data_IF_497162318541
#
_entry.id   IF_497162318541
#
_cell.length_a   1.000
_cell.length_b   1.000
_cell.length_c   1.000
_cell.angle_alpha   90.00
_cell.angle_beta   90.00
_cell.angle_gamma   90.00
#
_symmetry.space_group_name_H-M   'P 1'
#
loop_
_entity.id
_entity.type
_entity.pdbx_description
1 polymer ?
#
# COMPACT_ATOMS: atom_id res chain seq x y z
N UNK A 1 -12.83 7.17 12.13
CA UNK A 1 -13.18 6.11 13.28
C UNK A 1 -12.19 5.33 13.39
N UNK A 2 -11.52 4.63 14.67
CA UNK A 2 -10.51 3.93 14.81
C UNK A 2 -10.96 2.15 14.41
N UNK A 3 -10.16 1.68 13.51
CA UNK A 3 -10.98 0.01 13.26
C UNK A 3 -11.05 -0.28 14.69
N UNK A 4 -11.62 -1.43 14.92
CA UNK A 4 -11.22 -2.40 16.32
C UNK A 4 -10.26 -3.20 16.26
N UNK A 5 -9.87 -3.31 17.38
CA UNK A 5 -8.67 -3.36 18.16
C UNK A 5 -7.46 -4.87 17.34
N UNK A 6 -8.59 -6.14 17.12
CA UNK A 6 -8.36 -7.11 16.33
C UNK A 6 -8.00 -6.89 15.16
N UNK A 7 -8.84 -6.00 14.40
CA UNK A 7 -8.46 -5.35 12.81
C UNK A 7 -7.30 -4.88 12.95
N UNK A 8 -7.06 -3.99 13.54
CA UNK A 8 -5.91 -3.10 13.74
C UNK A 8 -4.88 -4.13 13.92
N UNK A 9 -4.65 -4.86 14.72
CA UNK A 9 -3.86 -5.31 15.10
C UNK A 9 -3.67 -5.95 13.57
N UNK A 10 -4.44 -6.95 13.08
CA UNK A 10 -4.08 -7.41 11.63
C UNK A 10 -3.87 -6.91 10.43
N UNK A 11 -4.16 -5.46 10.53
CA UNK A 11 -3.65 -4.66 9.68
C UNK A 11 -2.04 -4.29 10.20
N UNK A 12 -1.36 -4.22 11.40
CA UNK A 12 -0.22 -4.17 11.67
C UNK A 12 0.98 -4.99 11.22
N UNK A 13 0.04 -6.32 11.46
CA UNK A 13 0.45 -7.38 11.37
C UNK A 13 1.10 -7.30 9.54
N UNK A 14 0.12 -7.31 8.66
CA UNK A 14 0.28 -7.24 7.21
C UNK A 14 1.24 -5.98 7.13
N UNK A 15 1.41 -4.44 7.49
CA UNK A 15 1.98 -3.46 7.24
C UNK A 15 3.63 -4.28 7.39
N UNK A 16 3.80 -4.80 8.73
CA UNK A 16 5.30 -5.39 9.41
C UNK A 16 6.04 -6.27 8.26
N UNK A 17 5.14 -6.93 7.65
CA UNK A 17 5.11 -7.90 6.55
C UNK A 17 5.75 -7.36 5.19
N UNK A 18 4.99 -6.46 4.86
CA UNK A 18 5.00 -5.61 3.90
C UNK A 18 6.15 -5.13 3.62
N UNK A 19 6.79 -4.52 4.67
CA UNK A 19 7.56 -3.28 5.39
C UNK A 19 9.28 -3.53 3.99
N UNK A 20 9.38 -4.38 4.01
CA UNK A 20 10.40 -4.27 2.58
C UNK A 20 10.00 -4.54 1.23
N UNK A 21 9.03 -4.61 0.96
CA UNK A 21 8.53 -3.82 0.24
C UNK A 21 8.20 -2.36 -0.44
N UNK A 22 8.25 -1.76 0.79
CA UNK A 22 8.09 -0.08 1.17
C UNK A 22 9.28 0.69 0.09
N UNK A 23 10.63 -0.05 0.11
CA UNK A 23 11.51 0.57 -0.56
C UNK A 23 12.50 -0.66 -0.57
N UNK A 24 12.39 -1.26 -2.07
CA UNK A 24 13.42 -1.84 -2.73
C UNK A 24 13.55 -1.80 -4.13
N UNK A 25 14.63 -2.86 -4.75
CA UNK A 25 14.67 -2.52 -5.96
C UNK A 25 13.65 -2.70 -7.18
N UNK A 26 12.55 -2.40 -6.37
CA UNK A 26 11.28 -3.30 -7.19
C UNK A 26 10.35 -2.19 -7.19
N UNK A 27 10.46 -1.53 -5.62
CA UNK A 27 8.86 -0.97 -5.28
C UNK A 27 9.38 -0.13 -4.25
N UNK A 28 7.83 1.09 -4.06
CA UNK A 28 8.21 1.96 -3.63
C UNK A 28 6.71 1.90 -2.60
N UNK A 29 6.38 1.92 -1.88
CA UNK A 29 5.54 2.46 -0.49
C UNK A 29 5.08 4.26 -0.95
N UNK A 30 3.99 4.64 -2.01
CA UNK A 30 4.00 5.62 -1.77
C UNK A 30 2.71 6.95 -1.02
N UNK A 31 1.66 5.89 -0.44
CA UNK A 31 0.42 6.55 0.70
C UNK A 31 0.27 5.07 0.81
N UNK A 32 -0.53 5.25 2.37
CA UNK A 32 -1.46 4.39 2.74
C UNK A 32 -2.31 5.23 3.56
N UNK A 33 -3.54 5.34 3.32
CA UNK A 33 -4.99 5.97 3.62
C UNK A 33 -5.89 4.95 4.28
N UNK A 34 -5.84 5.38 5.62
CA UNK A 34 -7.03 4.76 6.80
C UNK A 34 -8.57 5.67 6.33
N UNK A 35 -9.50 5.30 5.77
CA UNK A 35 -11.03 5.91 5.73
C UNK A 35 -11.97 4.91 5.12
N UNK A 36 -13.15 4.93 5.41
CA UNK A 36 -14.38 4.65 4.68
C UNK A 36 -14.55 3.36 5.01
N UNK A 37 -14.27 2.55 6.38
CA UNK A 37 -13.86 1.40 6.26
C UNK A 37 -13.09 0.35 5.48
N UNK A 38 -11.54 1.21 5.37
CA UNK A 38 -10.93 0.46 4.31
C UNK A 38 -9.66 1.11 4.79
N UNK A 39 -8.19 0.26 4.69
CA UNK A 39 -7.30 1.06 4.44
C UNK A 39 -6.86 0.35 3.37
N UNK A 40 -5.58 1.55 2.45
CA UNK A 40 -5.25 1.40 1.45
C UNK A 40 -3.66 1.38 1.27
N UNK A 41 -2.87 0.65 0.46
CA UNK A 41 -1.58 0.37 0.49
C UNK A 41 -1.55 0.84 -1.10
N UNK A 42 -0.73 1.90 -1.21
CA UNK A 42 -0.43 2.18 -2.81
C UNK A 42 1.17 2.14 -2.99
N UNK A 43 1.23 0.60 -4.02
CA UNK A 43 2.94 0.86 -4.38
C UNK A 43 2.75 1.22 -5.44
N UNK A 44 3.96 1.91 -6.01
CA UNK A 44 4.81 2.02 -7.31
C UNK A 44 5.48 1.07 -7.47
N UNK A 45 5.31 -0.37 -8.58
CA UNK A 45 6.08 -1.40 -8.85
C UNK A 45 6.75 -0.97 -9.75
N UNK A 46 7.75 -1.30 -10.49
CA UNK A 46 8.69 -1.16 -11.87
C UNK A 46 7.86 -2.77 -12.16
N UNK A 47 8.44 -3.48 -12.05
CA UNK A 47 7.66 -4.79 -12.29
C UNK A 47 6.56 -5.62 -11.68
N UNK A 48 5.25 -5.41 -12.31
CA UNK A 48 4.04 -5.87 -11.33
C UNK A 48 3.85 -7.80 -11.03
N UNK A 49 4.64 -7.97 -11.57
CA UNK A 49 5.21 -10.03 -11.21
C UNK A 49 5.88 -10.14 -10.52
N UNK A 50 6.68 -9.05 -10.10
CA UNK A 50 7.95 -9.42 -9.33
C UNK A 50 7.18 -9.29 -8.12
N UNK A 51 6.38 -7.98 -8.05
CA UNK A 51 5.91 -7.67 -6.78
C UNK A 51 4.74 -8.39 -6.08
N UNK A 52 4.13 -8.91 -7.12
CA UNK A 52 2.63 -10.29 -6.81
C UNK A 52 3.58 -11.00 -6.12
N UNK A 53 4.68 -11.76 -6.79
CA UNK A 53 5.33 -12.73 -6.43
C UNK A 53 6.27 -12.90 -4.77
N UNK A 54 6.61 -11.38 -4.42
CA UNK A 54 7.12 -11.33 -3.25
C UNK A 54 5.98 -10.80 -2.41
N UNK A 55 5.40 -10.13 -2.55
CA UNK A 55 3.90 -9.89 -1.83
C UNK A 55 3.28 -11.44 -1.45
N UNK A 56 3.27 -12.45 -2.09
CA UNK A 56 2.72 -13.62 -2.17
C UNK A 56 4.03 -14.35 -1.21
N UNK A 57 4.52 -13.69 -1.01
CA UNK A 57 6.05 -15.16 -0.30
C UNK A 57 6.05 -14.20 1.00
N UNK A 58 6.03 -12.81 1.34
CA UNK A 58 5.51 -12.40 2.54
C UNK A 58 4.41 -12.83 3.42
N UNK A 59 3.13 -12.99 2.61
CA UNK A 59 1.81 -13.11 3.25
C UNK A 59 1.80 -15.14 3.48
N UNK A 60 2.55 -15.81 2.95
CA UNK A 60 2.46 -17.25 3.12
C UNK A 60 1.88 -17.80 4.37
N UNK A 61 2.64 -17.06 5.25
CA UNK A 61 2.23 -17.80 6.71
C UNK A 61 1.33 -17.37 7.26
N UNK A 62 0.47 -16.13 6.68
CA UNK A 62 -0.71 -15.45 7.15
C UNK A 62 -1.65 -15.84 7.20
N UNK A 63 -2.47 -15.71 7.98
CA UNK A 63 -4.16 -15.83 7.95
C UNK A 63 -4.68 -14.71 6.22
N UNK A 64 -5.58 -15.37 5.56
CA UNK A 64 -5.81 -14.44 4.80
C UNK A 64 -6.93 -13.55 5.17
N UNK A 65 -6.42 -12.20 4.24
CA UNK A 65 -6.95 -11.02 4.49
C UNK A 65 -7.87 -10.87 3.50
N UNK A 66 -8.96 -9.71 3.57
CA UNK A 66 -9.90 -9.35 2.79
C UNK A 66 -9.43 -8.58 1.90
N UNK A 67 -7.90 -9.16 0.69
CA UNK A 67 -7.61 -8.19 0.08
C UNK A 67 -8.78 -7.74 -1.46
N UNK A 68 -8.53 -6.55 -1.85
CA UNK A 68 -8.60 -6.22 -3.32
C UNK A 68 -7.67 -5.37 -3.50
N UNK A 69 -7.05 -5.92 -4.65
CA UNK A 69 -5.71 -5.65 -5.66
C UNK A 69 -6.16 -4.70 -6.86
N UNK A 70 -6.00 -4.09 -7.22
CA UNK A 70 -5.96 -3.68 -8.78
C UNK A 70 -4.66 -2.75 -8.65
N UNK A 71 -4.52 -2.73 -10.55
CA UNK A 71 -3.40 -2.22 -11.03
C UNK A 71 -3.43 -1.10 -11.90
N UNK A 72 -3.30 0.00 -11.92
CA UNK A 72 -2.78 1.10 -12.72
C UNK A 72 -1.43 1.76 -13.63
N UNK A 73 -1.49 2.04 -15.03
CA UNK A 73 -0.76 2.05 -15.61
C UNK A 73 -0.38 3.84 -15.11
N UNK A 74 0.93 4.36 -14.43
CA UNK A 74 1.18 5.45 -14.18
C UNK A 74 2.63 6.11 -14.47
N UNK A 75 3.23 5.86 -15.82
CA UNK A 75 4.85 5.92 -16.66
C UNK A 75 5.21 7.44 -16.43
N UNK A 76 3.97 8.03 -16.06
CA UNK A 76 4.50 9.81 -15.60
C UNK A 76 4.37 10.14 -14.82
N UNK A 77 3.51 9.27 -13.66
CA UNK A 77 3.79 9.84 -12.41
C UNK A 77 2.87 11.00 -11.73
N UNK A 78 1.51 10.80 -12.74
CA UNK A 78 0.98 11.94 -12.39
C UNK A 78 -0.11 11.58 -10.78
N UNK A 79 -0.33 10.32 -10.38
CA UNK A 79 -0.70 10.29 -9.30
C UNK A 79 -0.17 11.15 -8.21
N UNK A 80 1.07 10.53 -8.00
CA UNK A 80 2.29 11.46 -7.62
C UNK A 80 1.95 12.93 -7.78
N UNK A 81 2.49 13.50 -8.86
CA UNK A 81 2.27 14.84 -8.70
C UNK A 81 1.49 16.11 -8.39
N UNK A 82 -0.31 15.04 -8.38
CA UNK A 82 -1.71 15.14 -8.06
C UNK A 82 -1.42 15.53 -6.35
N UNK A 83 -1.01 14.32 -5.62
CA UNK A 83 -0.73 14.02 -4.33
C UNK A 83 0.28 15.44 -3.79
N UNK A 84 1.26 15.53 -4.14
CA UNK A 84 2.48 16.32 -4.02
C UNK A 84 1.20 18.16 -3.46
N UNK A 85 0.69 18.32 -5.36
CA UNK A 85 0.27 19.32 -5.15
C UNK A 85 -1.63 19.20 -4.25
N UNK A 86 -1.79 18.44 -4.06
CA UNK A 86 -2.97 18.53 -3.05
C UNK A 86 -2.42 18.94 -1.74
N UNK A 87 -1.60 18.34 -0.91
CA UNK A 87 -0.73 18.39 0.12
C UNK A 87 -0.48 19.85 0.41
N UNK A 88 -0.09 20.52 -0.92
CA UNK A 88 0.77 21.91 -0.49
C UNK A 88 -0.63 22.69 -0.50
N UNK A 89 -1.82 22.45 -1.60
CA UNK A 89 -2.94 23.44 -1.27
C UNK A 89 -3.60 22.88 0.23
N UNK A 90 -3.85 21.80 1.04
CA UNK A 90 -4.29 21.86 1.86
C UNK A 90 -3.27 22.01 3.07
N UNK A 91 -2.07 22.66 2.73
CA UNK A 91 -1.13 23.10 4.49
C UNK A 91 -0.65 24.46 4.27
N UNK A 92 -1.76 25.30 3.34
CA UNK A 92 -1.84 26.35 3.28
C UNK A 92 -3.18 27.41 3.86
#
# INVERSE_FOLDING_TARGET
MKPPDAVNQQQRRFEQALDPLSSDDNSTLMQVTTGMGVKEWVYYAHNRDVFMSRLHKRLKEHPKYPLEIEFHEDPEWKVWGETVENLKAKGA
#
